data_IF_804430685668
#
_entry.id   IF_804430685668
#
_cell.length_a   1.000
_cell.length_b   1.000
_cell.length_c   1.000
_cell.angle_alpha   90.00
_cell.angle_beta   90.00
_cell.angle_gamma   90.00
#
_symmetry.space_group_name_H-M   'P 1'
#
loop_
_entity.id
_entity.type
_entity.pdbx_description
1 polymer ?
#
# COMPACT_ATOMS: atom_id res chain seq x y z
N UNK A 1 24.32 5.16 -20.67
CA UNK A 1 23.70 6.23 -19.67
C UNK A 1 21.94 5.69 -19.20
N UNK A 2 22.36 5.38 -17.93
CA UNK A 2 21.00 5.17 -17.42
C UNK A 2 20.33 5.85 -17.43
N UNK A 3 18.99 5.44 -18.53
CA UNK A 3 17.72 6.14 -19.19
C UNK A 3 17.14 6.63 -17.82
N UNK A 4 16.90 8.24 -17.13
CA UNK A 4 16.15 8.77 -16.45
C UNK A 4 14.85 8.26 -16.52
N UNK A 5 13.74 7.57 -15.48
CA UNK A 5 12.55 7.29 -15.64
C UNK A 5 11.92 8.36 -15.52
N UNK A 6 10.79 8.94 -16.35
CA UNK A 6 9.47 9.63 -16.46
C UNK A 6 8.79 9.27 -15.29
N UNK A 7 8.49 10.81 -15.09
CA UNK A 7 7.25 10.86 -14.09
C UNK A 7 5.99 9.83 -13.94
N UNK A 8 5.95 9.56 -15.04
CA UNK A 8 4.75 8.17 -15.24
C UNK A 8 5.08 6.97 -14.98
N UNK A 9 6.54 6.96 -15.48
CA UNK A 9 7.10 5.36 -14.81
C UNK A 9 7.55 5.30 -13.31
N UNK A 10 8.14 6.51 -13.14
CA UNK A 10 8.24 6.49 -11.51
C UNK A 10 6.55 6.26 -10.61
N UNK A 11 5.57 6.89 -10.98
CA UNK A 11 4.41 6.93 -10.46
C UNK A 11 3.99 5.37 -10.58
N UNK A 12 4.40 4.61 -11.78
CA UNK A 12 3.61 3.58 -11.83
C UNK A 12 4.37 2.13 -10.86
N UNK A 13 5.84 2.37 -11.00
CA UNK A 13 6.65 1.41 -10.06
C UNK A 13 6.67 2.17 -8.29
N UNK A 14 6.15 3.27 -8.16
CA UNK A 14 5.43 3.38 -6.99
C UNK A 14 4.72 2.62 -6.44
N UNK A 15 3.43 2.85 -7.40
CA UNK A 15 2.17 1.77 -6.95
C UNK A 15 1.87 0.71 -7.32
N UNK A 16 3.05 -0.05 -8.11
CA UNK A 16 3.82 -1.60 -7.92
C UNK A 16 4.46 -2.09 -6.42
N UNK A 17 5.32 -1.56 -5.70
CA UNK A 17 5.96 -1.56 -4.67
C UNK A 17 5.50 -0.88 -3.22
N UNK A 18 4.51 0.12 -2.98
CA UNK A 18 3.94 0.65 -1.87
C UNK A 18 3.68 -0.54 -1.15
N UNK A 19 3.01 -1.47 -1.39
CA UNK A 19 2.36 -2.16 0.05
C UNK A 19 3.31 -3.25 0.58
N UNK A 20 4.10 -3.60 -0.56
CA UNK A 20 4.87 -4.32 0.01
C UNK A 20 6.54 -3.99 0.94
N UNK A 21 6.58 -2.22 0.54
CA UNK A 21 7.64 -1.45 0.90
C UNK A 21 6.69 -1.52 2.40
N UNK A 22 4.91 -1.15 2.57
CA UNK A 22 4.78 -0.54 3.82
C UNK A 22 4.78 -2.03 5.17
N UNK A 23 4.20 -3.29 3.87
CA UNK A 23 4.11 -4.54 5.15
C UNK A 23 5.84 -4.55 5.42
N UNK A 24 7.03 -4.40 4.52
CA UNK A 24 8.32 -4.76 5.08
C UNK A 24 8.74 -3.48 6.03
N UNK A 25 8.40 -2.56 6.05
CA UNK A 25 8.53 -1.59 7.19
C UNK A 25 7.52 -1.72 8.77
N UNK A 26 6.41 -2.44 8.09
CA UNK A 26 5.78 -3.05 9.83
C UNK A 26 6.26 -4.07 9.92
N UNK A 27 6.97 -4.71 9.46
CA UNK A 27 8.02 -5.96 10.19
C UNK A 27 9.71 -5.53 10.59
N UNK A 28 9.59 -4.38 10.04
CA UNK A 28 10.69 -3.84 10.92
C UNK A 28 10.32 -3.39 12.23
N UNK A 29 9.57 -2.65 12.47
CA UNK A 29 8.58 -2.59 13.62
C UNK A 29 7.84 -3.60 14.43
N UNK A 30 7.64 -4.40 13.89
CA UNK A 30 7.58 -5.72 14.76
C UNK A 30 6.04 -6.43 14.77
N UNK A 31 5.91 -5.37 13.62
CA UNK A 31 4.30 -6.02 13.75
C UNK A 31 4.05 -6.75 12.17
N UNK A 32 3.05 -7.62 12.26
CA UNK A 32 2.74 -8.32 11.04
C UNK A 32 1.53 -8.02 10.99
N UNK A 33 1.19 -7.82 9.92
CA UNK A 33 0.11 -7.71 8.88
C UNK A 33 -0.66 -8.94 8.33
N UNK A 34 -1.83 -9.13 9.37
CA UNK A 34 -2.66 -10.70 8.82
C UNK A 34 -3.77 -10.38 7.79
N UNK A 35 -3.70 -9.11 6.96
CA UNK A 35 -4.87 -8.57 6.15
C UNK A 35 -3.87 -9.02 4.18
N UNK A 36 -4.67 -9.73 3.64
CA UNK A 36 -3.78 -10.21 2.20
C UNK A 36 -4.20 -8.53 1.69
N UNK A 37 -2.79 -8.00 0.72
CA UNK A 37 -2.73 -7.10 0.00
C UNK A 37 -4.25 -6.49 -0.71
N UNK A 38 -5.06 -5.76 -0.34
CA UNK A 38 -6.14 -4.88 -0.75
C UNK A 38 -5.46 -4.45 -2.01
N UNK A 39 -6.05 -4.56 -3.52
CA UNK A 39 -6.00 -3.63 -3.79
C UNK A 39 -6.35 -2.28 -4.25
N UNK A 40 -5.62 -1.62 -4.79
CA UNK A 40 -6.02 -0.11 -4.93
C UNK A 40 -7.25 0.35 -4.73
N UNK A 41 -8.29 -0.31 -5.49
CA UNK A 41 -9.73 -0.10 -5.84
C UNK A 41 -10.34 -0.51 -4.69
N UNK A 42 -10.25 -1.70 -3.70
CA UNK A 42 -10.85 -2.17 -2.64
C UNK A 42 -10.58 -1.33 -1.29
N UNK A 43 -9.37 -0.59 -1.63
CA UNK A 43 -9.08 0.21 -0.24
C UNK A 43 -9.66 0.81 0.64
N UNK A 44 -10.82 2.13 -0.14
CA UNK A 44 -11.22 2.67 -0.05
C UNK A 44 -12.61 2.18 0.46
N UNK A 45 -13.25 1.24 0.18
CA UNK A 45 -14.57 0.19 0.39
C UNK A 45 -14.01 -0.56 1.73
N UNK A 46 -12.88 -0.74 2.26
CA UNK A 46 -12.21 -1.70 3.00
C UNK A 46 -11.87 -0.89 3.84
N UNK A 47 -11.92 0.45 4.21
CA UNK A 47 -11.52 1.57 5.55
C UNK A 47 -12.44 2.03 5.43
N UNK A 48 -13.95 2.32 4.51
CA UNK A 48 -15.11 2.77 4.79
C UNK A 48 -16.09 1.40 5.79
N UNK A 49 -15.68 0.18 5.12
CA UNK A 49 -15.78 -0.93 6.24
C UNK A 49 -15.68 -0.41 7.69
N UNK A 50 -14.47 -0.77 8.22
CA UNK A 50 -13.44 -0.18 9.24
C UNK A 50 -13.52 0.87 9.87
N UNK A 51 -14.13 2.10 9.11
CA UNK A 51 -14.73 3.09 9.70
C UNK A 51 -15.84 3.15 10.39
N UNK A 52 -16.96 2.00 9.82
CA UNK A 52 -17.90 2.13 10.17
C UNK A 52 -18.40 1.00 11.86
N UNK A 53 -16.67 0.04 11.38
CA UNK A 53 -16.88 -1.05 12.62
C UNK A 53 -16.34 -0.48 13.69
N UNK A 54 -15.60 0.55 13.84
CA UNK A 54 -14.32 0.96 15.50
C UNK A 54 -15.01 2.66 14.94
N UNK A 55 -15.52 3.20 13.69
CA UNK A 55 -15.60 4.89 14.21
C UNK A 55 -16.65 5.20 15.16
N UNK A 56 -16.76 4.56 16.20
CA UNK A 56 -18.43 5.57 17.21
C UNK A 56 -18.58 6.72 17.36
#
# INVERSE_FOLDING_TARGET
MPQKLTEKQKATLWLQRRAASYQASCRLSGYTLTEPAVTAEQAEDRLASLRRQYGG
#
